data_IF_785949231206
#
_entry.id   IF_785949231206
#
_cell.length_a   1.000
_cell.length_b   1.000
_cell.length_c   1.000
_cell.angle_alpha   90.00
_cell.angle_beta   90.00
_cell.angle_gamma   90.00
#
_symmetry.space_group_name_H-M   'P 1'
#
loop_
_entity.id
_entity.type
_entity.pdbx_description
1 polymer ?
#
# COMPACT_ATOMS: atom_id res chain seq x y z
N UNK A 1 83.17 13.57 -6.05
CA UNK A 1 83.38 14.75 -6.74
C UNK A 1 83.01 14.52 -7.79
N UNK A 2 81.37 14.99 -8.54
CA UNK A 2 80.89 15.78 -9.66
C UNK A 2 80.45 14.64 -10.74
N UNK A 3 78.87 14.86 -10.40
CA UNK A 3 77.85 15.33 -11.50
C UNK A 3 77.90 14.48 -13.30
N UNK A 4 77.27 14.47 -13.47
CA UNK A 4 76.58 14.77 -14.78
C UNK A 4 75.14 13.70 -14.72
N UNK A 5 73.90 14.71 -15.16
CA UNK A 5 72.57 14.00 -15.35
C UNK A 5 72.62 13.65 -17.06
N UNK A 6 71.68 13.17 -17.17
CA UNK A 6 70.80 12.91 -18.13
C UNK A 6 69.33 12.57 -18.19
N UNK A 7 68.11 13.34 -18.30
CA UNK A 7 66.75 12.87 -17.62
C UNK A 7 66.27 12.39 -18.47
N UNK A 8 65.20 11.26 -18.15
CA UNK A 8 64.44 11.23 -18.65
C UNK A 8 63.39 12.20 -18.08
N UNK A 9 62.05 12.69 -19.13
CA UNK A 9 61.18 13.58 -18.77
C UNK A 9 59.87 13.33 -18.03
N UNK A 10 59.44 13.70 -17.20
CA UNK A 10 58.49 13.51 -16.64
C UNK A 10 57.02 13.16 -17.69
N UNK A 11 55.81 12.14 -17.75
CA UNK A 11 55.21 12.17 -18.49
C UNK A 11 53.94 13.10 -18.07
N UNK A 12 53.41 13.75 -19.46
CA UNK A 12 52.50 15.39 -19.60
C UNK A 12 50.92 14.47 -18.95
N UNK A 13 50.78 13.46 -18.22
CA UNK A 13 49.38 13.53 -17.14
C UNK A 13 49.06 13.97 -16.32
N UNK A 14 50.02 14.39 -15.24
CA UNK A 14 50.36 15.06 -14.04
C UNK A 14 50.45 16.58 -14.28
N UNK A 15 49.21 17.59 -14.34
CA UNK A 15 49.55 18.78 -13.97
C UNK A 15 48.20 19.68 -15.00
N UNK A 16 46.76 19.25 -14.31
CA UNK A 16 45.79 19.39 -14.68
C UNK A 16 44.84 19.88 -13.29
N UNK A 17 45.63 20.99 -12.70
CA UNK A 17 44.91 21.59 -11.28
C UNK A 17 46.18 22.79 -11.41
N UNK A 18 45.83 24.18 -10.81
CA UNK A 18 46.20 25.27 -10.84
C UNK A 18 46.28 26.22 -12.23
N UNK A 19 44.88 26.72 -12.20
CA UNK A 19 45.14 28.64 -12.96
C UNK A 19 43.44 28.65 -12.84
N UNK A 20 43.25 29.09 -12.50
CA UNK A 20 41.97 30.37 -12.51
C UNK A 20 41.61 31.22 -11.17
N UNK A 21 42.33 31.62 -10.37
CA UNK A 21 41.67 32.70 -9.33
C UNK A 21 42.14 34.32 -9.86
N UNK A 22 40.91 34.27 -9.98
CA UNK A 22 40.15 35.40 -9.07
C UNK A 22 39.58 36.13 -10.56
N UNK A 23 37.83 36.69 -10.37
CA UNK A 23 37.72 37.37 -9.20
C UNK A 23 36.04 37.77 -9.20
N UNK A 24 35.08 37.26 -8.62
CA UNK A 24 33.91 37.69 -8.91
C UNK A 24 32.73 37.50 -8.04
N UNK A 25 33.27 37.70 -6.61
CA UNK A 25 32.09 37.96 -5.63
C UNK A 25 30.54 37.90 -6.27
N UNK A 26 29.90 37.21 -5.47
CA UNK A 26 28.66 36.91 -5.06
C UNK A 26 27.75 35.60 -4.98
N UNK A 27 27.17 35.62 -3.87
CA UNK A 27 26.36 34.21 -3.85
C UNK A 27 26.25 33.09 -3.45
N UNK A 28 27.25 32.63 -2.25
CA UNK A 28 27.36 31.51 -1.12
C UNK A 28 25.73 30.86 -1.14
N UNK A 29 25.19 30.65 -1.76
CA UNK A 29 23.53 29.54 -1.62
C UNK A 29 23.56 28.83 -3.16
N UNK A 30 23.68 27.23 -3.51
CA UNK A 30 23.54 26.98 -4.09
C UNK A 30 24.04 26.00 -4.84
N UNK A 31 24.89 24.95 -4.09
CA UNK A 31 25.89 23.88 -4.79
C UNK A 31 26.00 22.75 -2.88
N UNK A 32 24.06 22.29 -3.11
CA UNK A 32 24.06 21.36 -2.40
C UNK A 32 22.86 20.99 -3.10
N UNK A 33 22.66 20.94 -4.42
CA UNK A 33 22.17 20.30 -5.11
C UNK A 33 22.19 19.70 -6.20
N UNK A 34 23.88 19.03 -5.99
CA UNK A 34 24.05 18.05 -7.24
C UNK A 34 24.70 16.96 -6.63
N UNK A 35 24.23 15.72 -6.91
CA UNK A 35 24.24 13.99 -6.32
C UNK A 35 23.57 13.60 -5.06
N UNK A 36 22.01 13.69 -5.07
CA UNK A 36 21.33 13.14 -4.60
C UNK A 36 21.03 12.26 -5.75
N UNK A 37 21.65 11.01 -5.71
CA UNK A 37 21.75 9.96 -6.45
C UNK A 37 20.35 9.49 -6.08
N UNK A 38 18.79 9.79 -7.35
CA UNK A 38 17.34 10.15 -7.22
C UNK A 38 17.95 8.59 -7.26
N UNK A 39 17.03 8.07 -5.86
CA UNK A 39 16.52 6.48 -5.21
C UNK A 39 15.47 6.64 -6.36
N UNK A 40 15.29 5.19 -7.09
CA UNK A 40 14.27 4.99 -7.83
C UNK A 40 12.98 5.03 -7.17
N UNK A 41 11.76 5.60 -7.91
CA UNK A 41 10.14 5.81 -6.80
C UNK A 41 9.82 4.19 -6.59
N UNK A 42 9.34 4.06 -6.06
CA UNK A 42 8.57 2.61 -5.71
C UNK A 42 8.34 1.99 -7.49
N UNK A 43 7.86 3.23 -7.92
CA UNK A 43 6.77 2.94 -8.89
C UNK A 43 8.05 2.00 -9.80
N UNK A 44 9.07 3.18 -10.10
CA UNK A 44 10.14 2.90 -10.83
C UNK A 44 10.88 1.72 -10.30
N UNK A 45 10.76 1.32 -9.59
CA UNK A 45 11.32 0.03 -8.86
C UNK A 45 10.32 -1.47 -9.44
N UNK A 46 9.21 -1.01 -9.34
CA UNK A 46 8.28 -2.25 -9.55
C UNK A 46 8.59 -2.36 -11.19
N UNK A 47 8.37 -1.35 -12.24
CA UNK A 47 8.63 -1.21 -13.67
C UNK A 47 10.55 -1.98 -13.81
N UNK A 48 11.08 -1.85 -13.18
CA UNK A 48 12.47 -2.15 -13.18
C UNK A 48 12.76 -3.91 -12.74
N UNK A 49 12.16 -4.61 -11.79
CA UNK A 49 11.43 -5.81 -11.51
C UNK A 49 10.76 -6.31 -12.30
N UNK A 50 9.89 -5.69 -13.57
CA UNK A 50 8.69 -6.29 -14.39
C UNK A 50 9.79 -6.63 -15.35
N UNK A 51 10.63 -5.29 -15.65
CA UNK A 51 11.37 -6.09 -17.32
C UNK A 51 12.44 -6.74 -16.71
N UNK A 52 13.15 -7.06 -15.38
CA UNK A 52 13.86 -8.21 -15.12
C UNK A 52 13.13 -9.49 -15.69
N UNK A 53 11.82 -9.40 -14.64
CA UNK A 53 10.86 -11.25 -14.83
C UNK A 53 11.07 -11.10 -16.05
N UNK A 54 10.60 -10.26 -16.98
CA UNK A 54 10.38 -10.23 -18.82
C UNK A 54 11.51 -11.32 -19.18
N UNK A 55 12.57 -10.29 -18.61
CA UNK A 55 13.80 -10.68 -19.60
C UNK A 55 14.29 -12.20 -18.91
N UNK A 56 13.90 -12.16 -17.85
CA UNK A 56 13.85 -13.54 -17.26
C UNK A 56 13.02 -15.44 -17.84
N UNK A 57 12.03 -14.73 -17.94
CA UNK A 57 10.69 -15.47 -18.16
C UNK A 57 11.57 -15.85 -20.44
N UNK A 58 11.56 -14.55 -20.84
CA UNK A 58 12.37 -15.15 -22.00
C UNK A 58 13.67 -15.91 -22.08
N UNK A 59 14.58 -15.91 -21.11
CA UNK A 59 15.72 -16.05 -21.10
C UNK A 59 15.81 -18.02 -20.86
N UNK A 60 14.43 -18.10 -19.53
CA UNK A 60 13.94 -19.55 -19.55
C UNK A 60 12.88 -20.19 -20.48
N UNK A 61 12.58 -19.21 -21.45
CA UNK A 61 11.72 -20.32 -22.84
C UNK A 61 13.09 -20.37 -24.10
N UNK A 62 13.97 -19.53 -23.97
CA UNK A 62 14.73 -19.86 -24.88
C UNK A 62 15.67 -20.55 -24.56
N UNK A 63 16.25 -21.53 -22.95
CA UNK A 63 17.00 -22.40 -22.45
C UNK A 63 15.89 -23.70 -22.64
N UNK A 64 14.47 -23.55 -22.38
CA UNK A 64 13.53 -24.71 -22.78
C UNK A 64 13.79 -25.38 -23.91
N UNK A 65 13.73 -24.35 -24.80
CA UNK A 65 13.95 -24.60 -26.37
C UNK A 65 15.06 -25.38 -26.48
N UNK A 66 16.10 -24.65 -26.39
CA UNK A 66 17.36 -25.25 -26.17
C UNK A 66 17.37 -26.66 -25.92
N UNK A 67 17.59 -27.14 -24.92
CA UNK A 67 17.13 -28.40 -24.15
C UNK A 67 16.61 -29.46 -25.23
N UNK A 68 14.77 -28.87 -25.31
CA UNK A 68 13.82 -29.38 -26.30
C UNK A 68 14.57 -29.71 -27.71
N UNK A 69 15.24 -29.26 -28.50
CA UNK A 69 15.87 -28.97 -29.67
C UNK A 69 17.33 -30.35 -29.64
N UNK A 70 18.05 -29.86 -28.18
CA UNK A 70 18.98 -31.23 -28.41
C UNK A 70 18.87 -32.66 -27.92
N UNK A 71 17.53 -32.55 -27.11
CA UNK A 71 17.19 -33.53 -26.90
C UNK A 71 16.25 -34.22 -28.23
N UNK A 72 15.60 -33.88 -29.33
CA UNK A 72 15.03 -34.08 -30.33
C UNK A 72 16.34 -34.47 -31.20
N UNK A 73 17.65 -33.84 -31.43
CA UNK A 73 18.39 -34.38 -32.26
C UNK A 73 19.04 -35.38 -32.09
N UNK A 74 19.35 -35.48 -30.48
CA UNK A 74 20.03 -36.53 -29.97
C UNK A 74 19.00 -37.88 -30.26
N UNK A 75 17.71 -37.85 -30.00
CA UNK A 75 16.83 -39.23 -30.29
C UNK A 75 16.52 -39.17 -31.60
N UNK A 76 16.61 -38.44 -32.66
CA UNK A 76 16.73 -38.44 -34.02
C UNK A 76 18.29 -39.39 -34.48
N UNK A 77 19.65 -39.14 -33.93
CA UNK A 77 20.80 -39.72 -34.51
C UNK A 77 20.55 -40.78 -33.54
N UNK A 78 20.07 -41.26 -32.54
CA UNK A 78 20.03 -42.73 -31.85
C UNK A 78 19.68 -43.23 -32.72
N UNK A 79 18.33 -42.93 -33.31
CA UNK A 79 17.32 -43.48 -34.21
C UNK A 79 18.01 -43.86 -36.09
N UNK A 80 18.60 -43.40 -35.82
CA UNK A 80 18.98 -43.30 -37.36
C UNK A 80 20.33 -44.42 -37.63
N UNK A 81 20.80 -44.48 -35.88
CA UNK A 81 22.18 -45.53 -35.38
C UNK A 81 21.35 -46.70 -34.92
N UNK A 82 20.02 -46.94 -35.08
CA UNK A 82 19.64 -48.39 -34.80
C UNK A 82 19.56 -48.57 -33.26
N UNK A 83 19.62 -46.81 -32.54
CA UNK A 83 20.22 -47.35 -30.98
C UNK A 83 18.75 -47.35 -30.25
N UNK A 84 18.47 -47.88 -29.13
CA UNK A 84 17.37 -47.45 -28.46
C UNK A 84 17.35 -46.14 -27.93
N UNK A 85 15.94 -45.83 -27.58
CA UNK A 85 16.09 -44.28 -26.96
C UNK A 85 16.66 -44.33 -25.18
N UNK A 86 16.45 -43.00 -25.58
CA UNK A 86 17.37 -42.55 -24.26
C UNK A 86 16.35 -42.58 -22.98
N UNK A 87 16.64 -43.21 -21.87
CA UNK A 87 16.22 -43.31 -20.60
C UNK A 87 16.02 -41.97 -19.56
N UNK A 88 17.52 -41.90 -19.55
CA UNK A 88 17.57 -40.78 -18.36
C UNK A 88 18.16 -39.51 -19.25
N UNK A 89 18.26 -38.40 -18.98
CA UNK A 89 18.88 -37.37 -19.13
C UNK A 89 20.46 -37.32 -20.03
N UNK A 90 20.28 -36.59 -21.02
CA UNK A 90 21.92 -36.35 -21.35
C UNK A 90 22.98 -35.66 -20.71
N UNK A 91 24.36 -36.35 -20.89
CA UNK A 91 25.02 -35.21 -19.92
C UNK A 91 25.07 -33.63 -20.20
N UNK A 92 25.12 -33.89 -21.82
CA UNK A 92 24.82 -32.30 -22.92
C UNK A 92 24.30 -31.42 -22.68
N UNK A 93 22.77 -31.68 -21.58
CA UNK A 93 21.93 -30.84 -20.98
C UNK A 93 21.88 -30.69 -19.77
N UNK A 94 23.31 -31.20 -18.89
CA UNK A 94 22.80 -30.74 -17.35
C UNK A 94 23.38 -29.54 -17.09
N UNK A 95 23.81 -28.96 -17.93
CA UNK A 95 24.32 -27.30 -18.02
C UNK A 95 23.46 -26.59 -18.03
N UNK A 96 22.28 -26.87 -19.15
CA UNK A 96 21.50 -26.23 -19.47
C UNK A 96 20.36 -26.45 -18.29
N UNK A 97 19.81 -27.62 -17.84
CA UNK A 97 18.88 -27.79 -16.68
C UNK A 97 19.13 -26.97 -15.71
N UNK A 98 20.34 -27.23 -15.21
CA UNK A 98 21.26 -26.48 -13.82
C UNK A 98 21.16 -24.60 -14.07
N UNK A 99 21.08 -24.51 -15.32
CA UNK A 99 20.60 -22.97 -15.58
C UNK A 99 19.44 -22.56 -15.56
N UNK A 100 18.12 -23.27 -16.14
CA UNK A 100 16.71 -23.61 -16.20
C UNK A 100 16.39 -23.08 -14.67
N UNK A 101 17.12 -24.04 -13.69
CA UNK A 101 16.39 -23.85 -12.24
C UNK A 101 17.23 -22.83 -11.81
N UNK A 102 17.98 -22.43 -11.90
CA UNK A 102 18.51 -21.16 -11.13
C UNK A 102 18.20 -19.88 -11.99
N UNK A 103 17.68 -19.89 -13.10
CA UNK A 103 16.48 -18.71 -13.86
C UNK A 103 15.37 -18.84 -13.13
N UNK A 104 14.65 -20.35 -12.93
CA UNK A 104 13.20 -20.16 -11.99
C UNK A 104 13.41 -19.82 -10.52
N UNK A 105 14.44 -20.02 -10.14
CA UNK A 105 14.89 -19.47 -8.97
C UNK A 105 14.77 -17.96 -8.73
N UNK A 106 15.76 -17.11 -9.41
CA UNK A 106 15.67 -16.11 -9.58
C UNK A 106 14.55 -15.29 -10.03
N UNK A 107 13.43 -15.79 -11.15
CA UNK A 107 12.27 -15.46 -11.06
C UNK A 107 11.60 -14.99 -10.32
N UNK A 108 11.43 -16.57 -9.38
CA UNK A 108 10.47 -16.37 -8.45
C UNK A 108 10.97 -15.75 -7.33
N UNK A 109 12.22 -15.14 -6.83
CA UNK A 109 12.60 -14.66 -6.20
C UNK A 109 12.45 -12.70 -6.55
N UNK A 110 12.52 -12.45 -7.95
CA UNK A 110 11.88 -11.17 -8.29
C UNK A 110 9.67 -11.40 -8.12
N UNK A 111 9.24 -12.47 -8.62
CA UNK A 111 8.27 -12.20 -7.90
C UNK A 111 7.70 -11.85 -6.74
N UNK A 112 8.54 -12.35 -5.98
CA UNK A 112 8.15 -12.53 -4.15
C UNK A 112 8.57 -10.93 -3.51
N UNK A 113 9.85 -10.14 -4.65
CA UNK A 113 10.47 -8.88 -4.47
C UNK A 113 9.23 -7.76 -4.63
N UNK A 114 8.51 -8.00 -6.40
CA UNK A 114 7.50 -7.29 -6.13
C UNK A 114 6.25 -7.02 -6.43
N UNK A 115 6.01 -8.03 -5.62
CA UNK A 115 4.95 -8.40 -4.50
C UNK A 115 4.64 -7.82 -3.19
N UNK A 116 5.82 -7.96 -2.56
CA UNK A 116 6.38 -7.01 -1.49
C UNK A 116 6.68 -5.38 -1.76
N UNK A 117 7.09 -5.01 -2.51
CA UNK A 117 6.92 -3.41 -2.75
C UNK A 117 5.57 -3.21 -3.12
N UNK A 118 5.00 -4.14 -4.01
CA UNK A 118 3.16 -3.68 -4.00
C UNK A 118 2.31 -3.54 -2.55
N UNK A 119 2.78 -4.56 -2.01
CA UNK A 119 2.46 -4.76 -0.26
C UNK A 119 2.61 -3.38 0.78
N UNK A 120 3.77 -3.05 0.20
CA UNK A 120 4.46 -1.43 0.96
C UNK A 120 3.85 -0.52 0.68
N UNK A 121 3.40 -0.37 -0.72
CA UNK A 121 2.73 0.84 -1.44
C UNK A 121 1.51 0.80 -0.92
N UNK A 122 0.62 -0.22 -0.81
CA UNK A 122 -0.44 -0.24 -0.57
C UNK A 122 -0.72 -0.35 0.59
N UNK A 123 -0.01 -0.88 1.87
CA UNK A 123 -0.08 -0.43 2.99
C UNK A 123 -0.09 1.13 3.36
N UNK A 124 1.22 1.66 2.89
CA UNK A 124 1.31 3.39 2.85
C UNK A 124 0.23 4.23 2.20
N UNK A 125 -0.81 3.54 1.20
CA UNK A 125 -2.05 4.16 0.55
C UNK A 125 -2.96 4.06 1.83
N UNK A 126 -3.18 2.85 2.39
CA UNK A 126 -4.04 2.36 3.61
C UNK A 126 -4.21 3.53 4.45
N UNK A 127 -2.52 3.59 5.21
CA UNK A 127 -2.21 4.71 5.68
C UNK A 127 -2.60 6.12 5.81
N UNK A 128 -2.20 6.74 4.37
CA UNK A 128 -2.62 8.15 4.05
C UNK A 128 -4.26 8.17 4.13
N UNK A 129 -5.32 7.10 3.43
CA UNK A 129 -6.65 7.91 3.89
C UNK A 129 -6.95 7.40 5.23
N UNK A 130 -6.66 6.24 6.00
CA UNK A 130 -6.99 6.55 7.37
C UNK A 130 -6.31 7.68 8.09
N UNK A 131 -5.13 8.25 7.57
CA UNK A 131 -4.91 9.32 8.45
C UNK A 131 -5.83 10.96 7.94
N UNK A 132 -6.51 10.91 6.47
CA UNK A 132 -7.41 11.69 6.11
C UNK A 132 -8.92 11.41 6.90
N UNK A 133 -8.52 9.95 6.98
CA UNK A 133 -10.03 9.63 8.26
C UNK A 133 -10.08 10.59 9.18
N UNK A 134 -8.87 10.31 9.73
CA UNK A 134 -8.75 9.91 11.80
C UNK A 134 -8.78 11.74 11.62
N UNK A 135 -7.98 12.49 10.92
CA UNK A 135 -8.27 14.04 10.68
C UNK A 135 -9.60 14.75 10.56
N UNK A 136 -10.02 13.83 10.00
CA UNK A 136 -11.73 14.10 9.49
C UNK A 136 -12.29 14.49 11.34
N UNK A 137 -12.63 12.89 11.66
CA UNK A 137 -13.07 12.59 13.07
C UNK A 137 -12.75 13.72 13.88
N UNK A 138 -11.53 14.14 13.91
CA UNK A 138 -11.10 15.17 14.95
C UNK A 138 -11.21 16.27 14.58
N UNK A 139 -11.69 16.72 13.25
CA UNK A 139 -12.62 17.83 12.82
C UNK A 139 -13.69 18.07 13.30
N UNK A 140 -14.81 16.96 12.78
CA UNK A 140 -15.80 16.94 13.30
C UNK A 140 -16.10 17.15 15.03
N UNK A 141 -15.37 16.55 15.74
CA UNK A 141 -15.26 16.82 16.94
C UNK A 141 -14.90 18.05 17.41
N UNK A 142 -14.33 18.52 17.09
CA UNK A 142 -13.87 20.76 17.39
C UNK A 142 -14.92 21.06 16.56
N UNK A 143 -15.48 20.74 15.68
CA UNK A 143 -16.91 21.45 15.31
C UNK A 143 -18.10 21.55 16.51
N UNK A 144 -18.31 20.05 16.67
CA UNK A 144 -19.24 19.99 17.56
C UNK A 144 -18.41 20.73 19.28
N UNK A 145 -17.50 20.56 19.14
CA UNK A 145 -16.87 21.67 20.23
C UNK A 145 -16.68 23.64 20.04
N UNK A 146 -17.04 23.68 19.09
CA UNK A 146 -17.56 25.10 18.87
C UNK A 146 -18.71 25.30 18.39
N UNK A 147 -19.79 24.39 18.29
CA UNK A 147 -21.24 24.50 18.81
C UNK A 147 -21.41 25.05 20.18
N UNK A 148 -20.90 24.01 20.92
CA UNK A 148 -21.03 24.10 22.50
C UNK A 148 -20.40 25.89 23.19
N UNK A 149 -19.30 26.17 22.69
CA UNK A 149 -18.53 28.01 23.25
C UNK A 149 -19.68 28.62 22.80
N UNK A 150 -19.57 29.57 24.04
CA UNK A 150 -19.99 30.70 24.25
C UNK A 150 -19.76 32.10 22.73
N UNK A 151 -21.15 32.91 22.90
CA UNK A 151 -21.08 33.72 21.89
C UNK A 151 -19.80 34.69 21.76
N UNK A 152 -19.71 34.76 23.35
CA UNK A 152 -18.39 35.85 23.88
C UNK A 152 -16.84 34.82 23.38
N UNK A 153 -16.70 33.89 23.51
CA UNK A 153 -15.34 33.00 22.88
C UNK A 153 -15.40 32.82 21.63
N UNK A 154 -16.79 32.29 20.89
CA UNK A 154 -16.66 32.53 19.33
C UNK A 154 -16.46 33.90 18.74
N UNK A 155 -17.14 35.01 19.23
CA UNK A 155 -16.49 36.54 18.53
C UNK A 155 -14.86 36.67 19.17
N UNK A 156 -14.13 36.29 20.40
CA UNK A 156 -13.01 36.31 20.45
C UNK A 156 -12.19 34.88 19.49
N UNK A 157 -12.32 33.79 19.30
CA UNK A 157 -11.88 33.54 18.88
C UNK A 157 -11.50 33.61 17.00
N UNK A 158 -13.19 34.07 16.50
CA UNK A 158 -12.94 34.80 15.23
C UNK A 158 -12.48 35.96 15.15
N UNK A 159 -11.84 36.27 15.90
CA UNK A 159 -11.36 38.05 15.64
C UNK A 159 -9.52 37.49 16.07
N UNK A 160 -9.73 36.82 16.76
CA UNK A 160 -8.19 37.09 17.86
C UNK A 160 -7.67 35.83 17.64
N UNK A 161 -8.25 34.70 17.11
CA UNK A 161 -7.69 33.35 17.05
C UNK A 161 -7.76 33.10 18.63
N UNK A 162 -7.75 33.05 19.70
CA UNK A 162 -7.92 33.35 21.57
C UNK A 162 -9.09 33.02 22.04
N UNK A 163 -9.32 32.64 22.92
CA UNK A 163 -10.17 32.21 23.75
C UNK A 163 -10.73 34.07 24.79
N UNK A 164 -11.82 34.13 24.97
CA UNK A 164 -12.08 35.29 25.75
C UNK A 164 -11.27 35.76 27.12
N UNK A 165 -10.60 34.45 27.59
CA UNK A 165 -9.46 34.87 28.35
C UNK A 165 -8.37 34.94 27.48
N UNK A 166 -8.01 35.19 26.39
CA UNK A 166 -6.65 35.60 25.83
C UNK A 166 -5.70 33.88 25.70
N UNK A 167 -6.52 33.01 26.16
CA UNK A 167 -5.92 31.56 26.17
C UNK A 167 -5.86 31.04 24.36
N UNK A 168 -5.14 30.41 24.53
CA UNK A 168 -5.06 29.69 22.92
C UNK A 168 -6.43 28.35 23.28
N UNK A 169 -7.13 28.23 22.16
CA UNK A 169 -8.01 26.79 22.16
C UNK A 169 -7.21 25.68 22.58
N UNK A 170 -7.57 25.28 23.37
CA UNK A 170 -7.36 23.39 23.38
C UNK A 170 -8.34 22.73 23.20
N UNK A 171 -8.41 22.12 22.36
CA UNK A 171 -9.82 20.85 21.61
C UNK A 171 -8.96 19.62 22.43
N UNK A 172 -9.92 18.77 23.21
CA UNK A 172 -10.40 17.44 23.22
C UNK A 172 -9.23 16.77 21.89
N UNK A 173 -9.94 16.85 20.80
CA UNK A 173 -9.54 16.07 19.82
C UNK A 173 -7.82 16.22 18.78
N UNK A 174 -7.77 17.59 18.94
CA UNK A 174 -6.73 18.55 18.39
C UNK A 174 -5.65 19.20 19.07
N UNK A 175 -5.85 18.89 20.23
CA UNK A 175 -4.88 19.45 21.70
C UNK A 175 -4.85 20.96 21.37
N UNK A 176 -3.73 21.55 21.54
CA UNK A 176 -3.93 23.31 20.90
C UNK A 176 -3.60 23.59 20.37
N UNK A 177 -4.78 24.41 19.64
CA UNK A 177 -4.36 25.18 18.64
C UNK A 177 -4.17 26.38 18.40
N UNK A 178 -2.93 26.51 17.42
CA UNK A 178 -2.50 27.95 17.51
C UNK A 178 -3.66 29.19 16.91
N UNK A 179 -3.49 30.16 17.17
CA UNK A 179 -4.21 30.96 16.94
C UNK A 179 -4.56 31.49 15.89
N UNK A 180 -3.90 31.39 14.42
CA UNK A 180 -4.04 31.32 13.16
C UNK A 180 -5.09 30.11 12.07
N UNK A 181 -4.82 29.13 13.05
CA UNK A 181 -5.31 28.08 12.86
C UNK A 181 -6.98 27.88 13.53
N UNK A 182 -7.08 28.04 14.82
CA UNK A 182 -7.70 27.97 15.48
C UNK A 182 -9.43 28.99 14.52
N UNK A 183 -9.01 30.04 14.29
CA UNK A 183 -9.22 31.58 13.51
C UNK A 183 -9.78 31.17 12.20
N UNK A 184 -9.00 30.46 11.30
CA UNK A 184 -9.19 29.61 10.10
C UNK A 184 -10.39 28.14 10.11
N UNK A 185 -10.38 27.68 11.13
CA UNK A 185 -10.89 26.00 11.57
C UNK A 185 -12.25 27.06 11.63
N UNK A 186 -12.80 27.78 12.64
CA UNK A 186 -14.02 28.76 13.40
C UNK A 186 -14.12 29.28 11.91
N UNK A 187 -13.66 30.13 10.80
CA UNK A 187 -14.29 30.45 9.91
C UNK A 187 -15.09 29.54 8.95
N UNK A 188 -14.07 28.51 8.74
CA UNK A 188 -14.76 27.73 8.11
C UNK A 188 -15.86 26.98 7.95
N UNK A 189 -15.94 26.72 9.32
CA UNK A 189 -16.94 26.16 10.38
C UNK A 189 -18.50 27.10 10.29
N UNK A 190 -18.55 28.19 10.33
CA UNK A 190 -19.41 29.64 10.29
C UNK A 190 -19.22 29.54 8.69
N UNK A 191 -18.72 29.03 7.93
CA UNK A 191 -19.02 29.19 6.30
C UNK A 191 -19.55 28.24 6.13
N UNK A 192 -19.92 27.04 7.18
CA UNK A 192 -20.45 25.70 6.54
C UNK A 192 -19.28 24.71 6.10
N UNK A 193 -18.57 25.17 6.53
CA UNK A 193 -16.90 23.82 5.06
C UNK A 193 -17.11 22.92 6.06
N UNK A 194 -17.45 21.43 5.96
CA UNK A 194 -17.16 20.64 7.26
C UNK A 194 -16.18 19.32 6.50
N UNK A 195 -16.17 19.49 4.91
CA UNK A 195 -15.48 18.39 4.90
C UNK A 195 -13.62 18.52 4.91
N UNK A 196 -12.73 17.76 5.23
CA UNK A 196 -11.84 18.17 4.99
C UNK A 196 -10.93 18.46 3.55
N UNK A 197 -11.41 17.53 2.41
CA UNK A 197 -10.80 18.32 0.87
C UNK A 197 -11.08 19.74 1.16
N UNK A 198 -12.33 20.22 1.62
CA UNK A 198 -12.49 22.10 1.41
C UNK A 198 -11.81 22.84 2.55
N UNK A 199 -11.69 21.93 3.61
CA UNK A 199 -10.73 22.91 4.68
C UNK A 199 -9.57 23.07 4.33
N UNK A 200 -8.27 22.19 3.89
CA UNK A 200 -7.17 22.06 3.00
C UNK A 200 -7.10 22.90 1.89
N UNK A 201 -8.17 23.65 1.16
CA UNK A 201 -8.06 24.45 0.12
C UNK A 201 -7.47 25.66 0.84
N UNK A 202 -7.90 26.00 2.10
CA UNK A 202 -8.21 26.70 2.66
C UNK A 202 -6.97 27.15 3.78
N UNK A 203 -6.70 26.11 4.17
CA UNK A 203 -5.98 25.51 5.64
C UNK A 203 -4.71 24.41 4.71
N UNK A 204 -3.65 24.36 4.11
CA UNK A 204 -3.26 23.75 3.86
C UNK A 204 -2.40 22.90 4.43
N UNK A 205 -1.59 23.53 5.51
CA UNK A 205 -1.12 23.66 6.64
C UNK A 205 -1.41 22.85 7.83
N UNK A 206 -2.54 22.54 7.52
CA UNK A 206 -3.55 22.04 8.79
C UNK A 206 -3.04 20.24 8.54
N UNK A 207 -2.35 19.43 7.49
CA UNK A 207 -1.84 18.18 7.61
C UNK A 207 -0.50 17.90 8.25
N UNK A 208 -0.01 19.10 7.76
CA UNK A 208 1.68 19.19 7.83
C UNK A 208 1.84 19.15 9.54
N UNK A 209 0.74 20.26 10.40
CA UNK A 209 0.62 20.33 11.62
C UNK A 209 0.55 19.13 12.22
N UNK A 210 0.06 18.21 11.78
CA UNK A 210 -0.47 16.53 12.67
C UNK A 210 -0.06 15.88 12.22
N UNK A 211 1.01 15.35 11.28
CA UNK A 211 1.25 14.50 10.20
C UNK A 211 1.94 13.93 11.27
N UNK A 212 2.39 13.91 12.69
CA UNK A 212 3.45 13.01 13.26
C UNK A 212 2.01 11.78 13.91
N UNK A 213 1.42 12.56 14.52
CA UNK A 213 0.22 11.97 15.39
C UNK A 213 -0.57 11.31 14.54
N UNK A 214 -0.70 12.00 13.44
CA UNK A 214 -1.74 11.13 12.69
C UNK A 214 -0.96 9.98 11.54
N UNK A 215 -0.16 10.10 11.31
CA UNK A 215 0.79 8.86 10.75
C UNK A 215 0.65 7.54 11.91
N UNK A 216 1.27 8.35 12.84
CA UNK A 216 1.26 7.10 14.20
C UNK A 216 0.27 6.40 14.57
N UNK A 217 -1.00 6.95 14.68
CA UNK A 217 -2.09 6.51 15.11
C UNK A 217 -2.70 6.03 13.65
N UNK A 218 -3.01 6.20 12.45
CA UNK A 218 -2.92 5.44 11.56
C UNK A 218 -2.78 4.48 11.33
N UNK A 219 -0.87 4.32 11.47
CA UNK A 219 -0.30 2.91 11.28
C UNK A 219 -0.69 2.27 12.39
N UNK A 220 -1.03 2.86 13.97
CA UNK A 220 -1.94 1.44 14.52
C UNK A 220 -3.21 1.08 14.37
N UNK A 221 -3.76 1.85 13.70
CA UNK A 221 -5.16 1.85 13.23
C UNK A 221 -5.67 0.25 11.89
N UNK A 222 -4.61 0.68 10.84
CA UNK A 222 -4.25 -0.31 9.95
C UNK A 222 -3.65 -1.13 10.30
N UNK A 223 -3.00 -1.17 10.94
CA UNK A 223 -2.09 -2.60 11.45
C UNK A 223 -3.31 -3.94 12.24
N UNK A 224 -4.15 -2.97 13.22
CA UNK A 224 -4.71 -3.54 13.66
C UNK A 224 -6.34 -4.20 13.25
N UNK A 225 -6.34 -3.23 12.05
CA UNK A 225 -7.55 -3.78 10.55
C UNK A 225 -7.04 -5.01 10.36
N UNK A 226 -5.87 -4.86 9.68
CA UNK A 226 -5.21 -6.39 8.76
C UNK A 226 -5.54 -7.09 10.14
N UNK A 227 -4.86 -7.27 10.92
CA UNK A 227 -4.61 -8.08 12.09
C UNK A 227 -6.08 -8.47 12.38
N UNK A 228 -7.07 -7.56 12.79
CA UNK A 228 -8.21 -8.99 12.54
C UNK A 228 -8.99 -8.94 11.26
N UNK A 229 -8.57 -8.53 10.28
CA UNK A 229 -9.52 -9.55 9.00
C UNK A 229 -8.57 -10.52 8.66
N UNK A 230 -7.04 -10.57 9.02
CA UNK A 230 -6.87 -12.31 8.84
C UNK A 230 -7.33 -13.18 9.89
N UNK A 231 -7.33 -12.54 11.25
CA UNK A 231 -8.10 -13.47 12.40
C UNK A 231 -9.38 -13.89 11.52
N UNK A 232 -10.36 -12.60 10.88
CA UNK A 232 -11.95 -13.00 10.51
C UNK A 232 -11.37 -14.43 9.68
N UNK A 233 -10.78 -14.03 8.65
CA UNK A 233 -10.29 -14.63 7.52
C UNK A 233 -10.23 -16.67 7.92
N UNK A 234 -8.98 -16.74 8.90
CA UNK A 234 -8.36 -17.53 9.78
C UNK A 234 -9.43 -18.66 9.57
N UNK A 235 -10.50 -17.94 10.46
CA UNK A 235 -12.23 -18.91 11.25
C UNK A 235 -12.64 -18.73 10.28
N UNK A 236 -13.38 -17.74 9.36
CA UNK A 236 -14.13 -18.69 8.19
C UNK A 236 -13.39 -19.62 7.50
N UNK A 237 -12.21 -19.67 7.58
CA UNK A 237 -11.61 -20.89 6.71
C UNK A 237 -11.49 -22.35 8.01
N UNK A 238 -11.44 -22.16 8.79
CA UNK A 238 -11.53 -23.30 10.12
C UNK A 238 -13.30 -23.58 9.95
N UNK A 239 -14.04 -22.60 9.58
CA UNK A 239 -15.56 -22.90 9.87
C UNK A 239 -16.28 -23.60 8.46
N UNK A 240 -15.20 -23.31 7.23
CA UNK A 240 -15.62 -24.27 6.15
C UNK A 240 -15.20 -25.87 5.81
N UNK A 241 -13.60 -25.74 6.68
CA UNK A 241 -13.19 -26.64 6.45
C UNK A 241 -13.39 -28.35 7.50
N UNK A 242 -14.03 -27.50 8.56
CA UNK A 242 -14.91 -28.40 9.64
C UNK A 242 -15.89 -28.02 9.96
N UNK A 243 -17.39 -28.58 9.16
CA UNK A 243 -18.93 -27.74 9.42
C UNK A 243 -18.87 -28.71 10.83
N UNK A 244 -18.98 -28.13 11.71
CA UNK A 244 -19.25 -28.46 12.92
C UNK A 244 -21.34 -29.88 13.00
N UNK A 245 -21.21 -30.64 12.97
CA UNK A 245 -22.67 -31.28 13.56
C UNK A 245 -23.05 -29.81 13.52
N UNK A 246 -24.21 -29.44 12.72
CA UNK A 246 -25.56 -28.98 13.06
C UNK A 246 -26.13 -29.60 14.07
N UNK A 247 -26.21 -29.05 15.66
CA UNK A 247 -27.11 -29.79 16.66
C UNK A 247 -28.41 -29.03 16.04
N UNK A 248 -29.26 -29.71 14.98
CA UNK A 248 -30.80 -29.50 14.72
C UNK A 248 -31.46 -30.71 15.50
N UNK A 249 -31.79 -30.54 16.86
CA UNK A 249 -33.04 -31.02 17.13
C UNK A 249 -32.71 -31.21 18.59
N UNK A 250 -33.83 -30.04 19.27
CA UNK A 250 -34.34 -30.74 20.29
C UNK A 250 -35.68 -29.34 20.83
N UNK A 251 -36.70 -29.12 19.88
CA UNK A 251 -37.99 -28.15 20.20
C UNK A 251 -39.23 -28.87 19.25
N UNK A 252 -38.98 -30.54 19.23
CA UNK A 252 -40.87 -31.00 18.38
C UNK A 252 -40.84 -31.40 19.56
N UNK A 253 -42.68 -31.49 19.92
CA UNK A 253 -43.29 -31.88 20.81
C UNK A 253 -43.04 -31.47 22.42
N UNK A 254 -44.08 -31.33 23.11
CA UNK A 254 -45.36 -31.52 23.34
C UNK A 254 -45.70 -30.20 23.93
N UNK A 255 -46.86 -29.35 23.39
CA UNK A 255 -47.97 -29.44 24.13
C UNK A 255 -49.36 -29.39 23.34
N UNK A 256 -50.04 -30.65 22.99
CA UNK A 256 -51.51 -30.22 22.25
C UNK A 256 -52.89 -30.31 23.62
N UNK A 257 -53.23 -29.10 23.49
CA UNK A 257 -55.30 -28.96 23.39
C UNK A 257 -55.43 -27.95 25.12
N UNK A 258 -56.77 -27.52 24.55
CA UNK A 258 -57.78 -26.96 25.50
C UNK A 258 -57.22 -24.92 25.00
N UNK A 259 -58.45 -24.78 24.47
CA UNK A 259 -59.79 -24.47 24.24
C UNK A 259 -60.27 -23.63 23.19
N UNK A 260 -61.68 -23.99 22.79
CA UNK A 260 -62.60 -23.18 22.01
C UNK A 260 -62.77 -22.09 22.62
N UNK A 261 -63.00 -21.05 21.30
CA UNK A 261 -64.30 -20.63 20.97
C UNK A 261 -64.26 -19.53 19.51
N UNK A 262 -65.34 -20.05 18.82
CA UNK A 262 -66.21 -19.21 18.02
C UNK A 262 -65.87 -17.92 16.91
N UNK A 263 -66.71 -18.15 15.86
CA UNK A 263 -67.23 -17.44 15.04
C UNK A 263 -66.89 -17.76 13.38
N UNK A 264 -68.15 -18.59 13.23
CA UNK A 264 -69.18 -18.44 12.61
C UNK A 264 -69.52 -17.87 11.29
N UNK A 265 -69.83 -18.64 10.35
CA UNK A 265 -70.51 -18.45 9.07
C UNK A 265 -69.93 -17.37 8.06
N UNK A 266 -69.69 -17.60 6.25
CA UNK A 266 -70.88 -18.26 5.72
C UNK A 266 -70.10 -18.75 4.52
N UNK A 267 -70.53 -19.63 3.74
CA UNK A 267 -71.82 -20.56 3.10
C UNK A 267 -71.72 -19.84 1.38
N UNK A 268 -71.75 -20.69 0.26
CA UNK A 268 -72.29 -20.98 -0.58
C UNK A 268 -71.70 -20.78 -2.07
N UNK A 269 -71.30 -21.58 -2.68
CA UNK A 269 -70.61 -21.43 -4.60
C UNK A 269 -70.04 -22.48 -4.58
N UNK A 270 -70.49 -23.84 -4.97
CA UNK A 270 -70.59 -24.41 -6.68
C UNK A 270 -70.39 -24.44 -7.43
N UNK A 271 -69.60 -25.03 -8.89
CA UNK A 271 -70.06 -25.93 -9.34
C UNK A 271 -68.61 -26.14 -10.29
N UNK A 272 -68.57 -27.74 -10.58
CA UNK A 272 -67.91 -28.56 -12.13
C UNK A 272 -66.65 -28.08 -12.74
N UNK A 273 -65.82 -28.64 -12.82
CA UNK A 273 -64.68 -28.97 -14.01
C UNK A 273 -65.59 -29.52 -15.11
N UNK A 274 -65.49 -29.48 -16.31
CA UNK A 274 -65.15 -31.16 -17.08
C UNK A 274 -64.07 -31.15 -18.05
N UNK A 275 -63.48 -31.73 -18.03
CA UNK A 275 -62.56 -31.95 -19.31
C UNK A 275 -62.85 -32.14 -20.57
N UNK A 276 -62.19 -31.37 -21.57
CA UNK A 276 -61.51 -32.21 -22.67
C UNK A 276 -60.82 -30.76 -23.76
#
# INVERSE_FOLDING_TARGET
MSDIERGSGPDPRELALVSSVELGNKSKEGLEAREEILKPSPEEQIEQIEERIESREQRIEHVVESIGTTKAELTALRENLGLPPLEETPPSIFSDERSLEDLQAEHEALEKQKEELVNQQEKQKLIEEEKAKILQERLDELFKQFEGLSAVDLGSLLNTGKMSNEQSMESKSMGLLDPEMAKSLLQAFKEGVKLLPEILKTIPDLLKKFNEDLTKEAKERVEKKLEEEKRSSEEEQKRQENPEPSEESEEARVELNQSEQAGDFVEDGKVETPTE
#
